data_IF_660569476711
#
_entry.id   IF_660569476711
#
_cell.length_a   1.000
_cell.length_b   1.000
_cell.length_c   1.000
_cell.angle_alpha   90.00
_cell.angle_beta   90.00
_cell.angle_gamma   90.00
#
_symmetry.space_group_name_H-M   'P 1'
#
loop_
_entity.id
_entity.type
_entity.pdbx_description
1 polymer ?
#
# COMPACT_ATOMS: atom_id res chain seq x y z
N UNK A 1 2.96 0.53 5.15
CA UNK A 1 3.85 -0.49 3.83
C UNK A 1 3.53 -2.18 3.61
N UNK A 2 2.28 -2.51 4.26
CA UNK A 2 1.88 -4.11 4.41
C UNK A 2 3.04 -5.22 4.35
N UNK A 3 3.58 -4.89 5.51
CA UNK A 3 4.23 -5.39 6.30
C UNK A 3 5.91 -5.66 5.52
N UNK A 4 6.03 -4.71 4.89
CA UNK A 4 6.99 -4.31 3.83
C UNK A 4 7.16 -4.57 2.35
N UNK A 5 6.03 -4.96 2.47
CA UNK A 5 5.99 -5.40 0.61
C UNK A 5 6.18 -3.78 -0.21
N UNK A 6 5.97 -3.02 0.24
CA UNK A 6 5.75 -1.40 -0.62
C UNK A 6 7.27 -0.98 -0.48
N UNK A 7 8.69 -2.38 -0.23
CA UNK A 7 10.09 -0.85 0.46
C UNK A 7 11.16 -1.94 -0.53
N UNK A 8 10.56 -2.92 -1.73
CA UNK A 8 11.39 -3.18 -2.73
C UNK A 8 12.07 -4.38 -2.24
N UNK A 9 12.17 -4.88 -1.01
CA UNK A 9 12.63 -5.86 -0.76
C UNK A 9 12.63 -7.70 -0.43
N UNK A 10 11.38 -7.26 -1.31
CA UNK A 10 10.98 -9.11 -1.73
C UNK A 10 10.84 -9.30 -3.08
N UNK A 11 11.13 -10.30 -3.39
CA UNK A 11 11.35 -10.60 -4.97
C UNK A 11 10.59 -11.24 -5.42
N UNK A 12 9.66 -11.37 -7.21
CA UNK A 12 8.87 -12.57 -7.17
C UNK A 12 9.69 -13.91 -7.66
N UNK A 13 9.21 -14.48 -7.36
CA UNK A 13 9.64 -16.12 -7.06
C UNK A 13 11.39 -16.21 -5.75
N UNK A 14 11.14 -15.63 -5.16
CA UNK A 14 12.16 -15.50 -4.42
C UNK A 14 11.61 -15.72 -2.50
N UNK A 15 11.61 -17.00 -2.28
CA UNK A 15 11.56 -16.86 -1.11
C UNK A 15 12.06 -15.78 0.37
N UNK A 16 11.48 -14.84 0.82
CA UNK A 16 12.18 -14.29 1.52
C UNK A 16 13.05 -14.98 2.96
N UNK A 17 14.00 -14.86 2.87
CA UNK A 17 14.92 -15.40 4.11
C UNK A 17 15.82 -13.93 5.01
N UNK A 18 16.46 -14.68 6.12
CA UNK A 18 17.47 -13.71 7.03
C UNK A 18 16.43 -12.64 7.52
N UNK A 19 17.11 -11.80 8.53
CA UNK A 19 16.76 -10.45 8.92
C UNK A 19 15.86 -9.26 8.85
N UNK A 20 14.66 -10.08 8.11
CA UNK A 20 13.46 -9.40 7.40
C UNK A 20 12.61 -9.79 8.18
N UNK A 21 11.06 -9.19 8.06
CA UNK A 21 10.05 -9.56 8.60
C UNK A 21 9.12 -10.73 8.34
N UNK A 22 9.63 -10.81 6.93
CA UNK A 22 8.76 -12.27 6.70
C UNK A 22 10.05 -13.28 6.13
N UNK A 23 11.41 -12.60 6.31
CA UNK A 23 12.30 -13.81 6.73
C UNK A 23 12.32 -14.73 7.76
N UNK A 24 12.19 -13.50 8.85
CA UNK A 24 12.28 -14.25 10.57
C UNK A 24 10.88 -15.42 9.87
N UNK A 25 8.91 -15.26 9.66
CA UNK A 25 8.30 -15.83 10.25
C UNK A 25 7.42 -15.67 8.20
N UNK A 26 8.19 -16.29 7.65
CA UNK A 26 7.35 -16.22 6.11
C UNK A 26 5.09 -16.12 6.15
N UNK A 27 5.12 -17.07 7.20
CA UNK A 27 3.95 -17.55 7.52
C UNK A 27 2.56 -16.18 7.91
N UNK A 28 3.79 -15.36 8.53
CA UNK A 28 3.13 -14.36 9.14
C UNK A 28 1.34 -13.84 8.50
N UNK A 29 0.38 -14.08 9.70
CA UNK A 29 -1.02 -13.30 9.20
C UNK A 29 -1.51 -12.79 7.62
N UNK A 30 -1.85 -11.87 7.46
CA UNK A 30 -2.32 -11.45 6.30
C UNK A 30 -1.22 -11.02 5.72
N UNK A 31 -0.23 -10.79 5.76
CA UNK A 31 0.85 -10.11 4.83
C UNK A 31 2.02 -11.17 4.40
N UNK A 32 1.38 -12.59 4.68
CA UNK A 32 2.46 -14.31 4.18
C UNK A 32 2.82 -14.07 2.90
N UNK A 33 4.09 -14.68 2.47
CA UNK A 33 4.84 -14.51 1.45
C UNK A 33 4.07 -15.06 0.97
N UNK A 34 3.68 -16.34 0.99
CA UNK A 34 2.84 -17.45 0.40
C UNK A 34 1.66 -17.30 -0.58
N UNK A 35 0.97 -15.90 0.12
CA UNK A 35 -0.30 -15.79 0.38
C UNK A 35 -0.37 -14.71 -0.72
N UNK A 36 0.50 -13.87 -0.81
CA UNK A 36 0.57 -12.68 -1.64
C UNK A 36 1.21 -12.64 -2.84
N UNK A 37 2.67 -13.15 -2.93
CA UNK A 37 3.62 -13.52 -3.99
C UNK A 37 2.74 -14.22 -5.21
N UNK A 38 1.64 -15.48 -4.54
CA UNK A 38 0.81 -15.65 -6.00
C UNK A 38 0.10 -14.96 -6.40
N UNK A 39 -0.32 -13.54 -5.79
CA UNK A 39 -1.35 -12.86 -6.26
C UNK A 39 -0.64 -11.62 -7.16
N UNK A 40 -0.75 -11.99 -8.96
CA UNK A 40 -1.15 -11.06 -9.83
C UNK A 40 -0.54 -9.39 -9.09
N UNK A 41 -1.77 -8.99 -8.79
CA UNK A 41 -1.96 -7.45 -7.92
C UNK A 41 -1.35 -7.17 -7.27
N UNK A 42 -0.61 -7.87 -6.45
CA UNK A 42 0.76 -7.77 -5.03
C UNK A 42 1.74 -7.29 -6.08
N UNK A 43 2.19 -7.95 -7.14
CA UNK A 43 3.47 -7.16 -7.63
C UNK A 43 3.09 -6.29 -8.99
N UNK A 44 2.00 -5.89 -9.42
CA UNK A 44 1.51 -5.10 -10.35
C UNK A 44 1.08 -3.52 -9.34
N UNK A 45 1.24 -3.79 -8.06
CA UNK A 45 0.86 -2.39 -7.03
C UNK A 45 2.74 -2.59 -6.69
N UNK A 46 3.40 -3.20 -6.66
CA UNK A 46 5.11 -3.14 -6.29
C UNK A 46 5.64 -2.59 -7.48
N UNK A 47 5.34 -2.83 -8.84
CA UNK A 47 5.88 -2.67 -10.45
C UNK A 47 5.46 -0.78 -10.43
N UNK A 48 4.50 -1.00 -10.07
CA UNK A 48 3.99 0.64 -10.26
C UNK A 48 4.68 1.76 -9.22
N UNK A 49 4.85 1.36 -7.86
CA UNK A 49 5.63 1.88 -6.58
C UNK A 49 7.65 1.94 -7.11
N UNK A 50 7.49 1.15 -7.54
CA UNK A 50 8.98 0.84 -8.25
C UNK A 50 9.06 1.85 -9.47
N UNK A 51 8.15 1.87 -10.51
CA UNK A 51 7.68 2.95 -11.41
C UNK A 51 8.37 4.22 -11.27
N UNK A 52 7.83 4.46 -10.12
CA UNK A 52 7.40 6.04 -9.55
C UNK A 52 8.72 6.29 -8.72
N UNK A 53 9.35 5.12 -8.14
CA UNK A 53 10.65 5.36 -7.14
C UNK A 53 11.56 5.88 -7.72
N UNK A 54 12.28 5.36 -9.21
CA UNK A 54 13.22 5.24 -9.67
C UNK A 54 12.84 5.70 -10.87
N UNK A 55 11.70 6.66 -11.16
CA UNK A 55 11.54 7.94 -11.96
C UNK A 55 11.83 9.18 -11.30
N UNK A 56 11.63 9.34 -9.83
CA UNK A 56 11.75 10.64 -9.13
C UNK A 56 13.07 10.01 -7.88
N UNK A 57 13.88 9.21 -8.38
CA UNK A 57 15.21 9.03 -7.58
C UNK A 57 14.73 9.04 -5.94
N UNK A 58 13.79 8.42 -5.85
CA UNK A 58 13.80 8.28 -4.04
C UNK A 58 13.11 6.55 -3.92
N UNK A 59 13.26 6.50 -2.84
CA UNK A 59 12.81 4.94 -2.09
C UNK A 59 11.51 4.90 -2.11
N UNK A 60 11.03 3.03 -2.63
CA UNK A 60 9.67 2.83 -2.53
C UNK A 60 8.91 3.13 -1.60
N UNK A 61 9.33 3.54 -0.39
CA UNK A 61 9.11 3.78 0.96
C UNK A 61 8.55 4.75 0.80
N UNK A 62 8.96 5.70 0.30
CA UNK A 62 8.85 7.15 0.34
C UNK A 62 7.89 7.13 -0.87
N UNK A 63 7.83 6.51 -1.72
CA UNK A 63 6.75 6.92 -2.63
C UNK A 63 5.38 6.31 -1.75
N UNK A 64 5.34 5.36 -0.96
CA UNK A 64 4.20 4.16 -0.37
C UNK A 64 3.72 5.08 0.60
N UNK A 65 4.40 6.05 1.69
CA UNK A 65 4.10 7.02 2.65
C UNK A 65 3.81 8.23 1.62
N UNK A 66 4.43 8.69 0.72
CA UNK A 66 3.73 9.93 0.03
C UNK A 66 2.39 10.02 -0.32
N UNK A 67 2.13 8.84 -1.24
CA UNK A 67 0.58 8.40 -1.68
C UNK A 67 0.06 8.21 -0.89
N UNK A 68 0.45 7.59 0.59
CA UNK A 68 -0.83 8.13 1.55
C UNK A 68 -0.85 9.03 2.52
N UNK A 69 0.11 9.92 2.85
CA UNK A 69 -0.02 11.77 2.91
C UNK A 69 -0.49 12.36 2.43
N UNK A 70 -1.02 12.49 1.03
CA UNK A 70 -2.07 13.22 0.32
C UNK A 70 -3.06 12.79 0.08
N UNK A 71 -3.68 12.14 0.63
CA UNK A 71 -5.21 11.44 0.53
C UNK A 71 -5.76 12.59 1.75
N UNK A 72 -6.63 12.85 0.90
CA UNK A 72 -7.28 13.92 1.53
C UNK A 72 -8.05 13.41 2.98
N UNK A 73 -8.45 12.43 3.01
CA UNK A 73 -9.21 11.90 4.38
C UNK A 73 -8.06 11.08 5.64
N UNK A 74 -6.87 11.19 4.98
CA UNK A 74 -5.99 10.79 5.91
C UNK A 74 -5.31 12.35 6.47
N UNK A 75 -5.54 11.86 7.95
CA UNK A 75 -4.72 13.25 8.98
C UNK A 75 -3.46 12.94 9.16
N UNK A 76 -2.82 11.68 9.45
CA UNK A 76 -1.79 11.82 10.07
C UNK A 76 -1.30 9.77 9.10
N UNK A 77 -0.43 9.95 9.46
CA UNK A 77 0.59 8.44 8.61
C UNK A 77 1.60 7.88 10.21
N UNK A 78 0.79 6.90 10.42
CA UNK A 78 1.69 6.12 11.17
C UNK A 78 2.79 5.05 10.65
N UNK A 79 4.37 5.85 11.18
CA UNK A 79 5.29 4.97 10.16
C UNK A 79 5.71 3.90 11.22
N UNK A 80 7.03 2.95 11.03
CA UNK A 80 7.61 2.17 11.76
C UNK A 80 9.06 2.33 11.12
N UNK A 81 10.12 2.23 11.91
CA UNK A 81 11.35 1.96 11.43
C UNK A 81 12.22 1.16 12.69
N UNK A 82 12.85 0.49 12.14
CA UNK A 82 13.45 -0.35 13.32
C UNK A 82 14.90 0.19 13.19
N UNK A 83 15.97 1.21 11.95
CA UNK A 83 16.77 2.04 12.19
C UNK A 83 16.71 3.93 12.14
N UNK A 84 17.88 4.48 13.14
CA UNK A 84 17.75 5.55 12.25
C UNK A 84 17.73 6.13 10.93
N UNK A 85 18.66 5.16 10.42
CA UNK A 85 18.52 5.16 8.52
C UNK A 85 17.46 5.19 7.84
N UNK A 86 16.37 4.00 8.33
CA UNK A 86 14.98 3.68 7.78
C UNK A 86 14.18 4.77 8.55
N UNK A 87 14.51 5.83 9.42
CA UNK A 87 13.63 6.73 9.93
C UNK A 87 14.25 8.20 9.12
N UNK A 88 14.89 8.39 8.71
CA UNK A 88 15.14 9.62 8.05
C UNK A 88 15.10 9.22 6.59
N UNK A 89 15.22 7.83 5.61
CA UNK A 89 14.37 7.70 4.80
C UNK A 89 12.90 7.96 4.45
N UNK A 90 12.35 7.49 5.63
CA UNK A 90 10.93 7.51 5.85
C UNK A 90 10.51 9.09 5.81
N UNK A 91 10.99 9.70 6.18
CA UNK A 91 10.82 11.11 6.90
C UNK A 91 10.66 11.74 5.57
N UNK A 92 11.75 11.81 4.66
CA UNK A 92 11.52 12.52 3.29
C UNK A 92 10.53 12.15 2.47
N UNK A 93 10.02 11.43 3.11
CA UNK A 93 8.17 11.22 2.46
C UNK A 93 7.08 12.09 2.62
N UNK A 94 7.61 13.24 3.63
CA UNK A 94 6.52 14.39 4.00
C UNK A 94 7.03 15.86 2.90
N UNK A 95 8.43 15.57 1.69
CA UNK A 95 8.70 16.25 1.35
C UNK A 95 8.14 15.62 -0.38
N UNK A 96 7.98 15.01 -0.09
CA UNK A 96 7.70 14.38 -1.94
C UNK A 96 5.95 14.68 -2.02
N UNK A 97 6.09 15.07 -3.08
CA UNK A 97 4.49 15.08 -3.59
C UNK A 97 4.61 14.46 -5.10
N UNK A 98 3.89 13.79 -5.15
CA UNK A 98 3.50 12.83 -6.39
C UNK A 98 2.48 13.76 -7.24
N UNK A 99 2.70 13.58 -8.56
CA UNK A 99 1.82 13.92 -9.82
C UNK A 99 0.52 13.25 -9.75
N UNK A 100 -0.16 13.83 -11.01
CA UNK A 100 -1.65 13.65 -11.14
C UNK A 100 -1.48 11.97 -12.16
N UNK A 101 -0.52 11.87 -12.41
CA UNK A 101 -0.17 10.64 -13.50
C UNK A 101 0.17 9.72 -12.36
N UNK A 102 1.48 10.17 -11.74
CA UNK A 102 1.68 9.27 -10.48
C UNK A 102 0.76 8.97 -9.67
N UNK A 103 0.07 9.35 -9.40
CA UNK A 103 -1.02 9.46 -8.29
C UNK A 103 -2.16 8.35 -8.75
N UNK A 104 -2.48 8.66 -10.05
CA UNK A 104 -3.61 8.03 -10.74
C UNK A 104 -3.16 6.59 -11.01
N UNK A 105 -1.60 6.53 -11.57
CA UNK A 105 -0.89 4.83 -11.77
C UNK A 105 -1.03 4.30 -10.35
N UNK A 106 -0.67 4.50 -9.65
CA UNK A 106 -0.48 4.07 -8.02
C UNK A 106 -2.46 3.69 -7.84
N UNK A 107 -2.95 4.53 -7.92
CA UNK A 107 -4.83 4.03 -7.89
C UNK A 107 -5.02 3.03 -8.37
N UNK A 108 -5.17 3.30 -9.82
CA UNK A 108 -5.48 2.25 -10.54
C UNK A 108 -4.84 0.78 -10.30
N UNK A 109 -3.40 0.53 -10.41
CA UNK A 109 -2.59 -0.56 -9.68
C UNK A 109 -3.21 -1.35 -8.31
N UNK A 110 -3.07 -0.09 -7.29
CA UNK A 110 -3.91 -0.84 -5.83
C UNK A 110 -5.57 -0.66 -5.75
N UNK A 111 -6.16 -0.43 -6.68
CA UNK A 111 -7.88 -0.62 -6.73
C UNK A 111 -7.86 -1.90 -6.40
N UNK A 112 -8.80 -1.47 -4.95
CA UNK A 112 -9.53 -2.80 -4.87
C UNK A 112 -10.62 -3.29 -5.34
N UNK A 113 -10.68 -3.11 -6.73
CA UNK A 113 -11.94 -3.83 -7.15
C UNK A 113 -13.06 -4.55 -6.39
N UNK A 114 -13.84 -3.82 -5.10
CA UNK A 114 -14.63 -3.85 -4.33
C UNK A 114 -15.75 -4.74 -5.36
N UNK A 115 -15.99 -6.52 -4.90
CA UNK A 115 -17.12 -7.61 -5.83
C UNK A 115 -18.38 -6.69 -5.03
N UNK A 116 -19.27 -7.11 -5.27
CA UNK A 116 -20.66 -6.52 -5.58
C UNK A 116 -21.22 -6.42 -3.50
N UNK A 117 -21.81 -6.80 -2.83
CA UNK A 117 -22.20 -6.42 -1.55
C UNK A 117 -21.48 -6.67 -0.91
N UNK A 118 -20.86 -6.31 0.16
CA UNK A 118 -21.52 -5.03 0.79
C UNK A 118 -20.57 -3.92 0.52
N UNK A 119 -19.74 -3.98 -0.57
CA UNK A 119 -18.79 -2.71 -0.82
C UNK A 119 -19.42 -2.55 -2.22
N UNK A 120 -20.19 -3.34 -2.83
CA UNK A 120 -20.65 -2.46 -4.13
C UNK A 120 -21.57 -1.80 -4.49
N UNK A 121 -22.19 -1.01 -5.51
CA UNK A 121 -23.42 -0.36 -5.53
C UNK A 121 -24.31 -0.53 -4.20
N UNK A 122 -25.33 -1.61 -4.38
CA UNK A 122 -26.14 -2.06 -3.55
C UNK A 122 -25.66 -2.20 -2.12
N UNK A 123 -24.86 -2.30 -1.92
CA UNK A 123 -24.05 -1.59 -0.22
C UNK A 123 -24.25 -0.35 -0.07
N UNK A 124 -23.47 0.74 -0.81
CA UNK A 124 -23.22 1.93 -0.55
C UNK A 124 -24.26 2.50 -0.74
N UNK A 125 -25.26 2.03 -1.38
CA UNK A 125 -26.58 2.97 -1.67
C UNK A 125 -27.39 2.76 -0.17
N UNK A 126 -27.34 1.39 0.15
CA UNK A 126 -28.04 1.40 1.44
C UNK A 126 -27.89 2.18 2.86
N UNK A 127 -26.17 2.46 2.82
CA UNK A 127 -25.59 3.98 3.56
C UNK A 127 -26.50 5.07 3.49
N UNK A 128 -26.72 5.33 2.26
CA UNK A 128 -27.26 6.48 1.90
C UNK A 128 -28.88 6.40 2.12
N UNK A 129 -29.48 5.32 2.30
CA UNK A 129 -31.12 5.06 2.84
C UNK A 129 -31.39 5.95 3.80
N UNK A 130 -32.15 7.00 3.49
CA UNK A 130 -32.97 7.75 4.44
C UNK A 130 -34.09 6.77 5.36
N UNK A 131 -33.85 6.47 6.33
CA UNK A 131 -34.81 5.84 7.07
C UNK A 131 -35.60 6.54 7.53
N UNK A 132 -36.92 6.68 7.08
CA UNK A 132 -38.01 6.96 6.84
C UNK A 132 -38.90 6.45 8.39
N UNK A 133 -38.43 7.24 9.70
CA UNK A 133 -38.92 6.61 10.46
C UNK A 133 -40.23 5.76 10.93
N UNK A 134 -39.85 4.81 11.20
CA UNK A 134 -40.90 3.65 11.07
C UNK A 134 -41.42 4.04 12.87
N UNK A 135 -42.39 4.21 12.70
CA UNK A 135 -43.43 4.33 14.47
C UNK A 135 -43.08 3.11 15.29
#
# INVERSE_FOLDING_TARGET
MAGGWLTGKYQRDVTPEGASRLGDNPDRGMEAYDRRSVQQRTWDVIDAVQKVAEGRGVSMAQVALAWLVDRPAVTSVILGARTTRQLADNLGAAELHLDDDETGALDKASDPAPVDYPYGGPGVEQRSRRIEGGR
#
